data_IF_776674436008
#
_entry.id   IF_776674436008
#
_cell.length_a   1.000
_cell.length_b   1.000
_cell.length_c   1.000
_cell.angle_alpha   90.00
_cell.angle_beta   90.00
_cell.angle_gamma   90.00
#
_symmetry.space_group_name_H-M   'P 1'
#
loop_
_entity.id
_entity.type
_entity.pdbx_description
1 polymer ?
#
# COMPACT_ATOMS: atom_id res chain seq x y z
N UNK A 1 12.14 -1.95 -20.35
CA UNK A 1 11.93 -1.04 -18.72
C UNK A 1 10.27 -0.67 -18.50
N UNK A 2 9.94 -1.74 -17.50
CA UNK A 2 8.08 -1.43 -17.44
C UNK A 2 7.52 -0.12 -17.80
N UNK A 3 8.34 1.03 -17.14
CA UNK A 3 8.32 2.27 -16.99
C UNK A 3 8.12 3.05 -18.54
N UNK A 4 8.81 2.31 -19.21
CA UNK A 4 8.95 3.21 -20.93
C UNK A 4 8.01 2.28 -21.99
N UNK A 5 7.90 1.04 -21.39
CA UNK A 5 6.34 0.39 -21.79
C UNK A 5 5.13 1.16 -21.46
N UNK A 6 4.87 1.49 -20.64
CA UNK A 6 3.48 1.74 -20.65
C UNK A 6 3.21 3.66 -20.63
N UNK A 7 3.81 4.21 -21.33
CA UNK A 7 3.89 5.78 -21.19
C UNK A 7 3.99 6.79 -19.97
N UNK A 8 4.49 5.82 -18.83
CA UNK A 8 4.58 6.86 -17.06
C UNK A 8 5.45 7.87 -17.97
N UNK A 9 7.00 7.13 -18.41
CA UNK A 9 7.83 8.34 -18.22
C UNK A 9 7.67 9.40 -19.47
N UNK A 10 6.93 9.44 -20.82
CA UNK A 10 6.18 10.60 -21.23
C UNK A 10 5.16 11.13 -20.56
N UNK A 11 3.76 10.58 -19.82
CA UNK A 11 3.40 11.49 -18.85
C UNK A 11 4.04 12.77 -18.20
N UNK A 12 5.04 11.91 -17.19
CA UNK A 12 6.25 12.37 -16.46
C UNK A 12 6.89 14.19 -17.39
N UNK A 13 7.41 13.78 -18.51
CA UNK A 13 7.93 14.21 -19.05
C UNK A 13 6.92 15.96 -19.59
N UNK A 14 5.76 15.36 -20.44
CA UNK A 14 4.49 16.05 -21.03
C UNK A 14 3.96 16.76 -19.87
N UNK A 15 4.06 16.26 -18.33
CA UNK A 15 3.41 17.01 -17.26
C UNK A 15 1.85 16.76 -17.42
N UNK A 16 1.38 15.59 -18.34
CA UNK A 16 -0.07 14.82 -18.22
C UNK A 16 -0.08 13.87 -16.82
N UNK A 17 -1.37 13.52 -16.62
CA UNK A 17 -1.82 12.52 -16.01
C UNK A 17 -1.91 11.17 -16.05
N UNK A 18 -1.23 10.50 -15.18
CA UNK A 18 -1.18 9.52 -15.12
C UNK A 18 -1.40 8.32 -13.70
N UNK A 19 -2.27 7.34 -14.12
CA UNK A 19 -2.76 6.61 -12.78
C UNK A 19 -1.11 6.23 -12.42
N UNK A 20 -0.65 6.04 -10.74
CA UNK A 20 0.36 5.13 -10.05
C UNK A 20 0.07 3.96 -10.58
N UNK A 21 1.66 3.08 -11.26
CA UNK A 21 2.03 1.85 -11.34
C UNK A 21 1.81 1.30 -10.16
N UNK A 22 2.23 1.51 -8.66
CA UNK A 22 1.77 0.81 -8.27
C UNK A 22 1.26 2.00 -6.83
N UNK A 23 0.41 1.30 -5.67
CA UNK A 23 0.14 1.97 -4.51
C UNK A 23 0.16 1.33 -3.39
N UNK A 24 1.01 1.68 -2.37
CA UNK A 24 1.74 1.50 -1.11
C UNK A 24 0.30 1.72 -0.10
N UNK A 25 0.06 0.37 0.35
CA UNK A 25 -0.91 1.02 1.53
C UNK A 25 -0.04 0.33 2.69
N UNK A 26 0.37 1.72 3.85
CA UNK A 26 0.82 1.19 5.09
C UNK A 26 -0.15 1.50 6.37
N UNK A 27 -0.22 -0.06 6.83
CA UNK A 27 -1.03 0.22 7.71
C UNK A 27 -1.01 0.06 9.13
N UNK A 28 0.70 -0.12 8.98
CA UNK A 28 1.16 -0.75 10.95
C UNK A 28 0.52 0.49 11.96
N UNK A 29 0.23 0.09 12.63
CA UNK A 29 -0.06 1.30 13.73
C UNK A 29 1.22 1.49 15.03
N UNK A 30 2.17 0.17 14.59
CA UNK A 30 3.03 0.71 15.73
C UNK A 30 4.49 -0.04 15.05
N UNK A 31 5.58 -0.23 15.43
CA UNK A 31 7.09 -1.22 15.30
C UNK A 31 7.70 -1.46 15.86
N UNK A 32 7.87 -2.68 16.22
CA UNK A 32 8.79 -3.46 17.63
C UNK A 32 10.40 -3.22 17.13
N UNK A 33 10.97 -2.97 15.61
CA UNK A 33 11.97 -3.07 15.62
C UNK A 33 12.48 -1.55 15.87
N UNK A 34 14.08 -1.48 16.15
CA UNK A 34 14.10 0.34 15.98
C UNK A 34 15.68 0.09 15.09
N UNK A 35 15.38 -0.26 13.73
CA UNK A 35 16.25 0.05 12.06
C UNK A 35 17.10 0.91 11.95
N UNK A 36 18.08 1.65 12.11
CA UNK A 36 18.84 2.73 12.19
C UNK A 36 18.84 3.66 10.72
N UNK A 37 18.75 2.43 9.86
CA UNK A 37 18.52 2.84 8.27
C UNK A 37 16.82 3.10 8.01
N UNK A 38 15.77 2.72 8.66
CA UNK A 38 14.35 3.35 8.16
C UNK A 38 13.54 4.55 8.33
N UNK A 39 14.59 5.37 9.18
CA UNK A 39 14.08 6.93 8.75
C UNK A 39 12.88 7.17 8.96
N UNK A 40 12.35 6.26 10.03
CA UNK A 40 11.24 6.66 10.60
C UNK A 40 10.58 7.31 11.37
N UNK A 41 9.71 7.98 11.75
CA UNK A 41 9.41 8.50 13.30
C UNK A 41 9.40 7.55 14.40
N UNK A 42 9.93 7.36 15.29
CA UNK A 42 10.02 6.07 16.38
C UNK A 42 9.24 6.01 17.12
N UNK A 43 8.52 7.45 17.36
CA UNK A 43 7.60 8.02 18.29
C UNK A 43 5.92 7.37 17.69
N UNK A 44 5.72 7.37 16.29
CA UNK A 44 4.59 7.05 16.16
C UNK A 44 4.38 5.88 16.58
N UNK A 45 2.62 6.04 17.00
CA UNK A 45 2.20 4.90 17.44
C UNK A 45 0.81 5.61 17.41
N UNK A 46 -0.11 4.57 16.83
CA UNK A 46 -1.54 5.04 16.65
C UNK A 46 -2.46 3.72 17.43
N UNK A 47 -3.77 4.26 17.69
CA UNK A 47 -4.81 3.66 18.89
C UNK A 47 -5.25 2.34 17.34
N UNK A 48 -6.03 1.76 18.00
CA UNK A 48 -7.06 0.77 17.34
C UNK A 48 -8.00 1.57 16.35
N UNK A 49 -8.81 2.38 16.72
CA UNK A 49 -9.40 3.08 16.04
C UNK A 49 -9.40 3.67 14.69
N UNK A 50 -8.12 4.12 14.91
CA UNK A 50 -7.00 4.06 13.41
C UNK A 50 -6.71 2.93 12.45
N UNK A 51 -6.76 1.66 13.23
CA UNK A 51 -6.63 0.55 11.82
C UNK A 51 -8.28 0.27 11.21
N UNK A 52 -9.28 0.80 12.41
CA UNK A 52 -10.72 0.20 12.05
C UNK A 52 -11.20 1.23 11.14
N UNK A 53 -10.85 2.70 11.24
CA UNK A 53 -10.64 4.09 9.65
C UNK A 53 -9.86 3.40 8.47
N UNK A 54 -8.30 3.07 9.24
CA UNK A 54 -7.84 2.64 7.67
C UNK A 54 -8.47 1.31 6.85
N UNK A 55 -9.05 0.65 7.17
CA UNK A 55 -9.34 -0.36 6.78
C UNK A 55 -10.55 -0.32 5.55
N UNK A 56 -11.53 0.44 5.77
CA UNK A 56 -12.43 1.33 5.34
C UNK A 56 -12.02 2.12 4.44
N UNK A 57 -11.12 2.46 4.37
CA UNK A 57 -9.80 3.95 3.84
C UNK A 57 -9.65 3.11 2.61
N UNK A 58 -8.50 1.67 2.90
CA UNK A 58 -8.44 0.64 2.05
C UNK A 58 -9.07 0.40 0.76
N UNK A 59 -10.11 -0.01 1.45
CA UNK A 59 -11.43 -0.70 1.01
C UNK A 59 -11.80 0.17 -0.52
N UNK A 60 -11.76 1.93 0.00
CA UNK A 60 -12.11 2.57 -0.75
C UNK A 60 -11.25 2.80 -2.16
N UNK A 61 -9.98 2.81 -1.67
CA UNK A 61 -8.78 2.65 -2.79
C UNK A 61 -9.10 1.93 -3.86
N UNK A 62 -9.35 0.24 -3.45
CA UNK A 62 -9.30 -0.85 -4.02
C UNK A 62 -10.33 -0.37 -5.14
N UNK A 63 -11.20 -0.07 -4.56
CA UNK A 63 -12.69 -0.10 -5.07
C UNK A 63 -12.44 1.07 -6.23
N UNK A 64 -11.76 2.15 -5.94
CA UNK A 64 -11.24 3.25 -6.91
C UNK A 64 -10.52 3.14 -7.76
N UNK A 65 -9.88 1.73 -7.91
CA UNK A 65 -8.72 1.57 -8.58
C UNK A 65 -9.39 1.53 -10.16
N UNK A 66 -8.59 2.20 -11.28
CA UNK A 66 -9.23 1.81 -12.39
C UNK A 66 -9.13 0.47 -13.12
N UNK A 67 -8.87 -0.26 -12.45
CA UNK A 67 -8.60 -1.65 -13.22
C UNK A 67 -8.30 -1.68 -14.54
N UNK A 68 -7.33 -1.12 -15.15
CA UNK A 68 -6.97 -0.94 -16.89
C UNK A 68 -5.82 -1.79 -16.42
N UNK A 69 -5.35 -2.43 -18.07
CA UNK A 69 -3.98 -3.26 -17.92
C UNK A 69 -3.50 -4.13 -16.94
N UNK A 70 -2.62 -4.55 -17.16
CA UNK A 70 -2.06 -5.23 -15.91
C UNK A 70 -2.19 -4.94 -14.79
N UNK A 71 -3.01 -5.11 -13.74
CA UNK A 71 -3.21 -4.30 -12.72
C UNK A 71 -3.09 -5.08 -11.54
N UNK A 72 -2.83 -6.33 -11.66
CA UNK A 72 -2.94 -7.67 -10.76
C UNK A 72 -2.22 -7.19 -9.47
N UNK A 73 -0.86 -6.54 -9.90
CA UNK A 73 0.24 -6.29 -8.53
C UNK A 73 0.33 -5.21 -8.70
N UNK A 74 -1.26 -3.95 -8.72
CA UNK A 74 -1.00 -3.30 -8.45
C UNK A 74 -0.63 -2.75 -6.98
N UNK A 75 -0.91 -3.58 -6.01
CA UNK A 75 -1.02 -2.92 -4.61
C UNK A 75 -0.09 -3.65 -4.04
N UNK A 76 0.49 -2.94 -2.85
CA UNK A 76 2.07 -3.25 -1.83
C UNK A 76 1.36 -3.14 -0.25
N UNK A 77 2.00 -4.04 0.89
CA UNK A 77 1.78 -3.62 1.85
C UNK A 77 3.04 -3.74 2.31
N UNK A 78 3.24 -2.23 2.90
CA UNK A 78 4.76 -2.24 3.54
C UNK A 78 4.37 -0.99 4.85
N UNK A 79 5.47 -0.63 5.18
CA UNK A 79 5.29 0.98 6.01
C UNK A 79 6.40 1.43 6.13
N UNK A 80 6.22 1.97 7.46
CA UNK A 80 7.72 2.54 8.16
C UNK A 80 7.08 2.14 9.68
N UNK A 81 6.36 1.49 10.21
CA UNK A 81 5.46 0.86 10.96
C UNK A 81 5.08 -0.99 10.35
N UNK A 82 4.96 -1.29 11.25
CA UNK A 82 5.30 -3.20 11.16
C UNK A 82 3.54 -3.43 10.60
N UNK A 83 3.23 -3.87 9.57
CA UNK A 83 1.94 -4.41 8.99
C UNK A 83 1.49 -5.02 9.66
N UNK A 84 2.12 -6.04 10.23
CA UNK A 84 1.57 -7.33 11.16
C UNK A 84 1.21 -6.38 12.54
N UNK A 85 1.45 -5.26 12.84
CA UNK A 85 0.55 -4.95 14.15
C UNK A 85 -0.35 -4.44 14.03
N UNK A 86 -1.43 -4.11 13.05
CA UNK A 86 -2.77 -3.76 12.51
C UNK A 86 -3.70 -5.32 12.55
N UNK A 87 -4.86 -4.81 13.71
CA UNK A 87 -5.18 -6.07 13.52
C UNK A 87 -6.14 -6.88 12.50
N UNK A 88 -6.22 -5.71 11.53
CA UNK A 88 -7.55 -6.20 10.33
C UNK A 88 -6.10 -6.35 9.07
N UNK A 89 -5.14 -6.50 9.23
CA UNK A 89 -4.01 -7.46 8.04
C UNK A 89 -4.65 -8.12 7.35
N UNK A 90 -5.25 -9.27 7.70
CA UNK A 90 -5.77 -10.13 7.08
C UNK A 90 -7.31 -10.36 6.15
N UNK A 91 -8.29 -9.06 6.58
CA UNK A 91 -9.06 -8.73 5.91
C UNK A 91 -8.71 -7.61 4.95
N UNK A 92 -7.33 -6.73 5.01
CA UNK A 92 -6.82 -5.85 3.79
C UNK A 92 -6.59 -6.71 2.97
N UNK A 93 -5.89 -7.92 3.15
CA UNK A 93 -5.65 -8.54 1.78
C UNK A 93 -6.19 -9.23 1.58
N UNK A 94 -7.70 -10.06 1.82
CA UNK A 94 -8.62 -10.66 1.75
C UNK A 94 -8.93 -9.67 0.66
N UNK A 95 -9.45 -8.71 1.11
CA UNK A 95 -10.31 -7.88 0.55
C UNK A 95 -9.72 -7.43 -0.92
N UNK A 96 -8.22 -7.17 -1.30
CA UNK A 96 -7.73 -6.60 -2.23
C UNK A 96 -7.74 -8.15 -2.90
N UNK A 97 -7.64 -9.24 -2.50
CA UNK A 97 -7.15 -10.60 -3.28
C UNK A 97 -8.82 -10.89 -3.96
N UNK A 98 -9.99 -11.19 -3.14
CA UNK A 98 -10.95 -10.82 -4.02
C UNK A 98 -11.65 -9.88 -4.75
N UNK A 99 -11.15 -8.90 -4.69
CA UNK A 99 -10.81 -8.05 -5.99
C UNK A 99 -10.10 -8.16 -7.43
N UNK A 100 -9.21 -9.37 -7.44
CA UNK A 100 -8.71 -9.53 -8.05
C UNK A 100 -6.98 -8.95 -8.37
N UNK A 101 -6.71 -8.78 -6.94
CA UNK A 101 -5.19 -7.80 -6.86
C UNK A 101 -4.40 -9.33 -6.02
N UNK A 102 -2.89 -9.05 -6.42
CA UNK A 102 -1.79 -9.89 -5.80
C UNK A 102 -1.43 -8.92 -4.53
N UNK A 103 -1.98 -9.30 -3.84
CA UNK A 103 -1.44 -8.43 -2.10
C UNK A 103 0.23 -8.81 -1.49
N UNK A 104 0.65 -7.83 -1.84
CA UNK A 104 2.37 -8.80 -1.48
C UNK A 104 2.67 -7.84 -0.36
N UNK A 105 3.22 -8.61 0.62
CA UNK A 105 3.23 -8.54 1.91
C UNK A 105 4.80 -7.75 2.50
N UNK A 106 5.47 -6.68 3.14
CA UNK A 106 6.68 -6.71 3.35
C UNK A 106 6.34 -6.18 4.67
N UNK A 107 6.86 -7.38 5.72
CA UNK A 107 7.07 -7.48 7.08
C UNK A 107 8.58 -7.62 7.33
N UNK A 108 8.61 -7.19 8.59
CA UNK A 108 10.09 -7.86 9.99
C UNK A 108 10.13 -8.99 10.22
N UNK A 109 9.35 -10.15 9.87
CA UNK A 109 8.96 -11.63 10.46
C UNK A 109 9.45 -12.20 9.47
#
# INVERSE_FOLDING_TARGET
MPLLNNGSLEHAISGTYAYPNRIGLYPGINCQFFCTFCGRNYNAKYSKSVADESFLTFQKVIDQDPKTGQCEDRFRISGGLEPLTNPHIGKIISYGNDNGFKMQLYTNG
#
